data_IF_430475624475
#
_entry.id   IF_430475624475
#
_cell.length_a   1.000
_cell.length_b   1.000
_cell.length_c   1.000
_cell.angle_alpha   90.00
_cell.angle_beta   90.00
_cell.angle_gamma   90.00
#
_symmetry.space_group_name_H-M   'P 1'
#
loop_
_entity.id
_entity.type
_entity.pdbx_description
1 polymer ?
#
# COMPACT_ATOMS: atom_id res chain seq x y z
N UNK A 1 -7.44 30.59 0.45
CA UNK A 1 -7.75 29.59 -0.13
C UNK A 1 -8.27 28.57 0.80
N UNK A 2 -9.71 28.00 1.15
CA UNK A 2 -9.89 26.87 1.66
C UNK A 2 -9.97 25.43 0.82
N UNK A 3 -9.51 24.62 1.73
CA UNK A 3 -9.34 23.15 1.42
C UNK A 3 -9.21 22.40 2.55
N UNK A 4 -10.48 21.39 1.34
CA UNK A 4 -10.80 19.82 2.34
C UNK A 4 -10.41 18.96 1.77
N UNK A 5 -9.59 17.95 2.48
CA UNK A 5 -9.12 16.23 2.21
C UNK A 5 -10.74 15.56 2.40
N UNK A 6 -11.03 14.81 1.04
CA UNK A 6 -12.03 13.79 1.78
C UNK A 6 -11.13 12.53 1.91
N UNK A 7 -11.13 11.90 3.39
CA UNK A 7 -10.57 10.51 3.53
C UNK A 7 -9.43 10.80 4.23
N UNK A 8 -9.00 10.30 5.55
CA UNK A 8 -8.39 10.67 6.77
C UNK A 8 -7.32 9.60 6.25
N UNK A 9 -7.01 8.40 5.59
CA UNK A 9 -6.35 7.68 5.39
C UNK A 9 -4.91 8.06 5.27
N UNK A 10 -4.14 7.35 4.61
CA UNK A 10 -2.70 7.23 4.59
C UNK A 10 -2.80 8.81 3.52
N UNK A 11 -2.94 8.72 2.63
CA UNK A 11 -3.02 9.51 1.13
C UNK A 11 -3.79 11.11 1.64
N UNK A 12 -4.70 10.86 2.34
CA UNK A 12 -5.28 12.37 2.80
C UNK A 12 -4.45 13.18 4.35
N UNK A 13 -3.72 11.83 5.05
CA UNK A 13 -2.95 13.04 6.17
C UNK A 13 -1.72 13.12 5.76
N UNK A 14 -0.93 12.28 4.53
CA UNK A 14 0.42 12.53 4.42
C UNK A 14 0.08 13.97 3.18
N UNK A 15 -0.51 13.97 2.72
CA UNK A 15 -1.65 15.49 1.93
C UNK A 15 -1.63 16.81 2.93
N UNK A 16 -2.20 16.61 3.91
CA UNK A 16 -2.70 17.47 5.10
C UNK A 16 -1.43 18.06 5.30
N UNK A 17 -0.16 17.01 6.06
CA UNK A 17 0.59 17.07 6.42
C UNK A 17 2.16 17.65 5.89
N UNK A 18 1.54 17.55 4.05
CA UNK A 18 2.85 18.57 2.96
C UNK A 18 2.13 19.74 3.16
N UNK A 19 0.70 19.97 2.89
CA UNK A 19 -0.15 21.32 2.43
C UNK A 19 0.42 22.06 4.18
N UNK A 20 0.27 21.68 5.04
CA UNK A 20 0.49 22.50 6.64
C UNK A 20 2.21 22.97 6.28
N UNK A 21 2.89 22.38 5.93
CA UNK A 21 4.40 22.78 5.78
C UNK A 21 4.34 23.59 4.78
N UNK A 22 3.89 23.93 3.60
CA UNK A 22 4.26 24.84 2.64
C UNK A 22 3.39 25.70 2.58
N UNK A 23 2.25 26.13 2.93
CA UNK A 23 1.58 26.85 3.00
C UNK A 23 0.53 27.22 4.61
N UNK A 24 -0.28 28.56 4.02
CA UNK A 24 -0.89 29.38 5.36
C UNK A 24 -2.11 28.97 5.59
N UNK A 25 -2.58 27.76 4.61
CA UNK A 25 -3.96 27.76 4.73
C UNK A 25 -4.52 26.83 5.56
N UNK A 26 -5.80 26.74 6.36
CA UNK A 26 -6.27 26.19 7.25
C UNK A 26 -6.99 24.68 6.20
N UNK A 27 -6.54 23.77 6.68
CA UNK A 27 -7.29 22.08 6.15
C UNK A 27 -8.17 21.41 7.05
N UNK A 28 -9.40 21.01 5.94
CA UNK A 28 -10.47 20.88 6.99
C UNK A 28 -10.27 18.92 6.16
N UNK A 29 -10.53 17.73 6.64
CA UNK A 29 -10.45 16.21 6.86
C UNK A 29 -11.70 15.53 6.75
N UNK A 30 -12.28 15.50 6.11
CA UNK A 30 -13.67 15.00 6.44
C UNK A 30 -13.41 13.52 6.02
N UNK A 31 -13.61 12.84 7.14
CA UNK A 31 -13.44 11.69 7.58
C UNK A 31 -14.83 10.85 7.91
N UNK A 32 -15.69 10.00 7.21
CA UNK A 32 -17.06 8.99 7.69
C UNK A 32 -16.88 8.52 8.77
N UNK A 33 -15.81 7.75 9.36
CA UNK A 33 -15.16 7.15 10.03
C UNK A 33 -15.44 7.38 11.55
N UNK A 34 -16.44 7.76 12.33
CA UNK A 34 -16.53 7.82 13.64
C UNK A 34 -15.35 7.24 15.00
N UNK A 35 -15.00 6.32 14.59
CA UNK A 35 -13.73 5.81 15.07
C UNK A 35 -12.32 6.56 15.11
N UNK A 36 -12.23 6.90 14.11
CA UNK A 36 -11.11 7.50 13.26
C UNK A 36 -10.77 9.03 13.78
N UNK A 37 -11.98 9.62 13.47
CA UNK A 37 -12.36 10.84 14.52
C UNK A 37 -12.14 10.77 15.97
N UNK A 38 -12.23 9.86 16.74
CA UNK A 38 -11.98 9.54 17.94
C UNK A 38 -10.29 9.92 18.06
N UNK A 39 -10.12 8.86 17.10
CA UNK A 39 -8.67 8.36 17.39
C UNK A 39 -7.66 9.73 17.29
N UNK A 40 -8.13 10.43 15.96
CA UNK A 40 -7.33 11.82 15.83
C UNK A 40 -7.79 12.81 16.63
N UNK A 41 -8.70 12.88 17.41
CA UNK A 41 -8.72 13.57 18.52
C UNK A 41 -7.39 13.42 19.87
N UNK A 42 -7.15 12.33 19.71
CA UNK A 42 -6.74 11.63 20.77
C UNK A 42 -5.28 12.22 20.25
N UNK A 43 -4.98 12.21 18.94
CA UNK A 43 -3.55 12.33 18.13
C UNK A 43 -3.12 10.63 17.88
N UNK A 44 -3.74 9.92 17.95
CA UNK A 44 -3.84 8.77 16.99
C UNK A 44 -3.88 8.82 15.57
N UNK A 45 -3.21 8.87 14.56
CA UNK A 45 -3.86 8.82 13.51
C UNK A 45 -3.29 7.54 12.53
N UNK A 46 -3.17 6.29 13.35
CA UNK A 46 -3.20 5.17 12.49
C UNK A 46 -1.81 4.54 11.67
N UNK A 47 -1.13 5.65 11.19
CA UNK A 47 -0.11 5.53 10.39
C UNK A 47 1.40 5.60 10.71
N UNK A 48 2.10 5.34 10.24
CA UNK A 48 3.74 5.27 10.63
C UNK A 48 4.06 5.94 9.15
N UNK A 49 4.39 7.28 9.64
CA UNK A 49 5.10 7.89 9.06
C UNK A 49 5.85 9.22 9.49
N UNK A 50 7.47 8.89 9.34
CA UNK A 50 7.84 9.86 9.90
C UNK A 50 7.84 10.93 9.97
N UNK A 51 7.65 12.16 11.55
CA UNK A 51 7.07 13.43 11.68
C UNK A 51 5.48 13.35 10.99
N UNK A 52 4.85 12.80 10.36
CA UNK A 52 3.51 13.13 10.30
C UNK A 52 2.47 13.69 11.56
N UNK A 53 3.05 12.93 12.72
CA UNK A 53 2.16 13.15 13.99
C UNK A 53 2.74 14.27 14.54
N UNK A 54 3.63 15.25 14.82
CA UNK A 54 4.37 16.22 14.89
C UNK A 54 3.71 17.29 14.16
N UNK A 55 3.36 16.82 12.93
CA UNK A 55 3.48 17.97 12.05
C UNK A 55 1.32 18.45 12.40
N UNK A 56 0.96 17.48 12.47
CA UNK A 56 -0.24 17.53 12.62
C UNK A 56 -1.03 17.88 13.90
N UNK A 57 -0.06 17.55 15.28
CA UNK A 57 -0.53 18.13 16.38
C UNK A 57 -0.24 19.71 16.64
N UNK A 58 1.31 20.31 15.62
CA UNK A 58 1.41 21.49 15.84
C UNK A 58 0.16 22.16 15.07
N UNK A 59 -0.04 21.96 13.83
CA UNK A 59 -1.49 22.21 13.17
C UNK A 59 -2.75 22.41 13.95
N UNK A 60 -2.69 21.30 14.90
CA UNK A 60 -4.27 21.35 15.63
C UNK A 60 -3.95 22.47 16.74
N UNK A 61 -2.74 22.82 17.83
CA UNK A 61 -2.33 23.33 18.29
C UNK A 61 -3.17 25.32 18.03
N UNK A 62 -2.42 24.89 16.29
CA UNK A 62 -2.46 26.46 16.06
C UNK A 62 -4.15 26.48 15.10
N UNK A 63 -4.78 25.52 15.55
CA UNK A 63 -6.28 25.44 14.56
C UNK A 63 -6.20 25.35 13.18
N UNK A 64 -5.10 24.92 12.60
CA UNK A 64 -5.24 24.93 11.00
C UNK A 64 -5.07 23.38 10.46
N UNK A 65 -5.53 22.32 11.23
CA UNK A 65 -6.13 21.93 10.83
C UNK A 65 -7.68 21.29 11.46
N UNK A 66 -8.62 20.92 11.04
CA UNK A 66 -9.96 20.54 11.32
C UNK A 66 -9.99 18.91 10.97
N UNK A 67 -10.44 18.28 11.92
CA UNK A 67 -11.40 16.68 11.69
C UNK A 67 -12.72 16.52 11.81
N UNK A 68 -13.48 16.28 10.74
CA UNK A 68 -14.89 16.64 11.06
C UNK A 68 -15.48 15.33 10.11
N UNK A 69 -16.86 15.08 10.45
CA UNK A 69 -17.83 14.18 9.72
C UNK A 69 -18.82 15.07 8.81
N UNK A 70 -18.82 16.44 9.05
CA UNK A 70 -19.41 17.44 8.46
C UNK A 70 -19.05 18.11 7.94
N UNK A 71 -19.58 18.91 6.85
CA UNK A 71 -18.53 20.23 6.35
C UNK A 71 -20.39 20.79 5.86
N UNK A 72 -21.56 20.54 5.96
CA UNK A 72 -22.67 21.23 5.67
C UNK A 72 -22.54 22.74 5.62
N UNK A 73 -22.96 23.25 4.66
CA UNK A 73 -22.84 25.01 4.78
C UNK A 73 -21.45 25.85 4.58
N UNK A 74 -20.73 25.13 4.42
CA UNK A 74 -19.18 25.52 3.95
C UNK A 74 -19.04 25.74 2.48
N UNK A 75 -18.24 26.12 2.36
CA UNK A 75 -17.61 26.18 0.76
C UNK A 75 -15.98 26.03 0.71
N UNK A 76 -15.28 25.23 -0.42
CA UNK A 76 -14.04 25.14 -0.50
C UNK A 76 -13.50 25.02 -1.58
N UNK A 77 -12.72 25.60 -2.05
CA UNK A 77 -11.88 25.78 -3.42
C UNK A 77 -11.58 25.24 -3.81
N UNK A 78 -11.17 24.34 -2.98
CA UNK A 78 -10.06 22.81 -3.27
C UNK A 78 -10.50 21.89 -2.70
N UNK A 79 -11.24 20.83 -3.53
CA UNK A 79 -11.56 19.84 -2.73
C UNK A 79 -10.56 18.28 -3.58
N UNK A 80 -9.71 17.46 -2.57
CA UNK A 80 -9.15 16.56 -2.26
C UNK A 80 -9.53 15.14 -2.40
N UNK A 81 -10.05 14.50 -3.26
CA UNK A 81 -10.47 13.39 -3.44
C UNK A 81 -9.45 12.10 -2.98
N UNK A 82 -9.36 11.94 -1.71
CA UNK A 82 -8.63 10.93 -1.44
C UNK A 82 -8.96 9.53 -0.48
N UNK A 83 -10.15 8.53 -0.83
CA UNK A 83 -11.35 7.60 -0.46
C UNK A 83 -10.23 6.21 -1.22
N UNK A 84 -10.58 5.50 -0.55
CA UNK A 84 -10.24 4.00 -0.78
C UNK A 84 -10.86 3.67 -1.66
N UNK A 85 -9.84 2.79 -2.99
CA UNK A 85 -10.84 1.85 -3.93
C UNK A 85 -10.81 0.68 -3.48
N UNK A 86 -12.00 0.12 -2.98
CA UNK A 86 -11.67 -1.53 -2.18
C UNK A 86 -11.70 -2.19 -3.46
N UNK A 87 -10.93 -3.43 -3.90
CA UNK A 87 -10.96 -4.46 -4.33
C UNK A 87 -12.56 -5.02 -4.33
N UNK A 88 -13.07 -4.82 -4.00
CA UNK A 88 -14.98 -5.69 -4.33
C UNK A 88 -15.60 -4.76 -3.90
N UNK A 89 -15.20 -2.96 -4.81
CA UNK A 89 -16.42 -2.43 -5.39
C UNK A 89 -16.26 -2.46 -6.76
N UNK A 90 -17.92 -3.24 -7.12
CA UNK A 90 -18.00 -3.30 -8.64
C UNK A 90 -18.61 -2.46 -9.20
N UNK A 91 -18.82 -0.92 -8.96
CA UNK A 91 -18.90 -0.01 -9.68
C UNK A 91 -18.13 1.43 -8.70
N UNK A 92 -16.71 1.49 -9.03
CA UNK A 92 -16.05 2.46 -8.21
C UNK A 92 -16.30 4.01 -9.26
N UNK A 93 -16.43 4.11 -10.38
CA UNK A 93 -16.79 5.36 -11.05
C UNK A 93 -17.99 5.88 -10.64
N UNK A 94 -19.05 4.95 -10.17
CA UNK A 94 -20.28 5.49 -9.98
C UNK A 94 -20.30 6.03 -8.74
N UNK A 95 -19.47 5.42 -7.58
CA UNK A 95 -19.00 5.88 -6.21
C UNK A 95 -18.27 7.25 -6.11
N UNK A 96 -17.72 7.36 -7.24
CA UNK A 96 -16.98 8.80 -6.98
C UNK A 96 -17.67 9.77 -7.90
N UNK A 97 -18.87 9.16 -8.48
CA UNK A 97 -19.92 10.46 -8.69
C UNK A 97 -20.65 10.76 -8.06
N UNK A 98 -21.19 9.70 -7.50
CA UNK A 98 -21.96 9.44 -6.37
C UNK A 98 -21.17 10.72 -5.02
N UNK A 99 -20.44 10.71 -4.71
CA UNK A 99 -19.40 11.47 -4.05
C UNK A 99 -19.32 12.62 -4.19
N UNK A 100 -18.78 13.23 -5.91
CA UNK A 100 -18.77 14.79 -6.15
C UNK A 100 -20.54 15.18 -6.42
N UNK A 101 -21.11 14.27 -6.30
CA UNK A 101 -22.34 15.11 -7.02
C UNK A 101 -22.76 15.42 -4.88
N UNK A 102 -22.95 14.24 -3.85
CA UNK A 102 -22.69 15.25 -2.45
C UNK A 102 -22.10 16.18 -1.91
N UNK A 103 -20.78 16.53 -2.49
CA UNK A 103 -19.62 17.62 -2.30
C UNK A 103 -20.31 18.71 -2.90
N UNK A 104 -21.40 19.25 -4.18
CA UNK A 104 -21.15 20.00 -5.78
C UNK A 104 -21.77 21.16 -4.62
N UNK A 105 -22.52 21.23 -3.61
CA UNK A 105 -22.55 22.21 -2.77
C UNK A 105 -21.57 22.52 -1.82
N UNK A 106 -20.71 22.40 -1.47
CA UNK A 106 -19.88 22.67 -0.78
C UNK A 106 -18.57 22.68 -1.39
N UNK A 107 -18.78 22.92 -3.09
CA UNK A 107 -17.56 23.60 -3.76
C UNK A 107 -18.12 25.17 -4.31
N UNK A 108 -16.87 26.14 -3.95
CA UNK A 108 -17.01 27.46 -4.75
C UNK A 108 -17.45 27.59 -6.18
N UNK A 109 -17.34 28.46 -6.41
CA UNK A 109 -17.63 28.62 -7.62
C UNK A 109 -16.09 28.62 -8.33
N UNK A 110 -16.11 28.35 -9.38
CA UNK A 110 -14.37 28.17 -10.30
C UNK A 110 -13.74 26.93 -9.46
N UNK A 111 -14.78 26.41 -8.37
CA UNK A 111 -13.22 25.50 -7.43
C UNK A 111 -12.80 24.58 -8.24
N UNK A 112 -12.19 23.87 -7.73
CA UNK A 112 -11.44 22.55 -7.78
C UNK A 112 -11.60 21.38 -7.73
N UNK A 113 -11.81 20.45 -8.02
CA UNK A 113 -11.82 18.56 -7.49
C UNK A 113 -10.50 17.92 -7.89
N UNK A 114 -9.44 17.57 -7.71
CA UNK A 114 -8.34 16.96 -7.23
C UNK A 114 -8.72 15.59 -6.88
N UNK A 115 -8.87 14.56 -8.15
CA UNK A 115 -8.99 13.10 -7.95
C UNK A 115 -7.35 12.55 -7.36
N UNK A 116 -7.16 12.04 -6.49
CA UNK A 116 -5.96 11.77 -6.05
C UNK A 116 -6.18 10.14 -6.08
N UNK A 117 -7.37 9.63 -5.15
CA UNK A 117 -7.55 7.99 -5.05
C UNK A 117 -6.92 7.37 -6.45
N UNK A 118 -6.79 6.43 -6.64
CA UNK A 118 -6.08 5.39 -7.63
C UNK A 118 -7.36 5.11 -8.05
N UNK A 119 -7.65 5.37 -9.31
CA UNK A 119 -9.33 4.99 -10.31
C UNK A 119 -8.92 3.69 -11.06
N UNK A 120 -9.83 3.30 -12.11
CA UNK A 120 -10.30 3.10 -13.46
C UNK A 120 -9.54 4.18 -14.19
N UNK A 121 -8.92 3.90 -15.48
CA UNK A 121 -8.90 4.48 -16.47
C UNK A 121 -10.33 5.43 -16.99
N UNK A 122 -10.64 6.65 -17.18
CA UNK A 122 -11.30 7.05 -17.71
C UNK A 122 -12.50 7.95 -16.40
N UNK A 123 -12.07 7.59 -15.30
CA UNK A 123 -12.87 7.90 -14.60
C UNK A 123 -12.79 9.62 -13.86
N UNK A 124 -12.00 10.40 -14.20
CA UNK A 124 -12.26 11.85 -14.27
C UNK A 124 -12.64 12.40 -15.65
N UNK A 125 -12.75 12.13 -16.77
CA UNK A 125 -13.62 11.73 -17.87
C UNK A 125 -14.83 11.56 -17.72
N UNK A 126 -15.38 10.49 -16.56
CA UNK A 126 -16.82 10.56 -16.34
C UNK A 126 -17.33 11.21 -15.21
N UNK A 127 -16.59 11.73 -14.33
CA UNK A 127 -16.47 12.87 -13.48
C UNK A 127 -16.47 14.55 -13.75
N UNK A 128 -15.70 14.95 -15.47
CA UNK A 128 -15.92 16.34 -15.91
C UNK A 128 -17.57 15.66 -16.60
N UNK A 129 -17.62 14.63 -17.07
CA UNK A 129 -19.03 14.86 -18.26
C UNK A 129 -20.39 15.09 -17.04
N UNK A 130 -19.92 14.41 -16.01
CA UNK A 130 -21.23 14.74 -14.99
C UNK A 130 -21.40 15.92 -14.46
N UNK A 131 -20.26 16.84 -14.27
CA UNK A 131 -20.02 18.22 -14.12
C UNK A 131 -20.26 19.08 -15.12
N UNK A 132 -20.51 18.74 -16.78
CA UNK A 132 -20.71 19.48 -17.59
C UNK A 132 -22.14 19.28 -17.68
N UNK A 133 -23.20 18.33 -17.69
CA UNK A 133 -24.28 18.04 -17.80
C UNK A 133 -25.17 18.57 -16.41
N UNK A 134 -24.46 19.38 -14.74
CA UNK A 134 -24.78 19.67 -13.90
C UNK A 134 -25.00 21.25 -13.94
N UNK A 135 -25.75 21.66 -13.43
CA UNK A 135 -25.73 23.51 -12.69
C UNK A 135 -24.31 23.69 -12.55
N UNK A 136 -23.45 22.87 -12.36
CA UNK A 136 -22.12 23.30 -11.43
C UNK A 136 -21.15 22.93 -12.46
N UNK A 137 -21.21 23.06 -13.75
CA UNK A 137 -20.06 23.11 -15.17
C UNK A 137 -19.07 24.11 -14.97
N UNK A 138 -18.93 24.76 -13.88
CA UNK A 138 -18.20 25.58 -13.14
C UNK A 138 -17.33 25.45 -12.70
N UNK A 139 -17.26 24.05 -11.92
CA UNK A 139 -16.27 23.30 -11.44
C UNK A 139 -15.34 22.58 -12.21
N UNK A 140 -14.18 22.60 -12.14
CA UNK A 140 -12.95 22.05 -12.88
C UNK A 140 -12.62 20.71 -12.08
N UNK A 141 -12.19 20.00 -12.95
CA UNK A 141 -11.76 18.60 -12.57
C UNK A 141 -10.29 18.29 -12.90
N UNK A 142 -9.86 17.39 -12.04
CA UNK A 142 -8.37 16.99 -12.78
C UNK A 142 -7.85 15.82 -11.69
N UNK A 143 -7.15 14.93 -12.38
CA UNK A 143 -6.30 14.21 -11.88
C UNK A 143 -4.80 14.24 -11.30
N UNK A 144 -4.88 13.76 -10.43
CA UNK A 144 -3.05 13.91 -9.43
C UNK A 144 -2.98 12.96 -8.04
N UNK A 145 -2.17 12.00 -8.94
CA UNK A 145 -2.40 10.54 -8.17
C UNK A 145 -1.18 10.56 -6.70
N UNK A 146 -1.28 10.27 -5.88
CA UNK A 146 0.01 9.43 -5.15
C UNK A 146 0.59 8.93 -5.18
N UNK A 147 1.88 8.87 -5.49
CA UNK A 147 2.75 7.61 -6.38
C UNK A 147 3.46 7.55 -5.02
N UNK A 148 3.78 8.31 -3.70
CA UNK A 148 4.71 8.07 -2.93
C UNK A 148 4.40 6.23 -1.88
N UNK A 149 6.05 6.08 -1.16
CA UNK A 149 6.04 5.08 -0.83
C UNK A 149 5.80 5.50 0.92
N UNK A 150 4.50 4.14 1.49
CA UNK A 150 4.51 4.53 2.78
C UNK A 150 5.88 4.36 3.44
N UNK A 151 6.13 4.95 4.70
CA UNK A 151 7.43 5.29 5.96
C UNK A 151 8.54 6.27 5.17
N UNK A 152 8.32 6.48 4.46
CA UNK A 152 9.48 8.08 3.49
C UNK A 152 8.08 8.75 2.81
N UNK A 153 7.08 8.63 3.00
CA UNK A 153 5.81 9.54 1.71
C UNK A 153 6.26 10.79 2.16
N UNK A 154 6.36 11.95 2.99
CA UNK A 154 6.71 13.22 3.27
C UNK A 154 8.11 13.58 2.68
N UNK A 155 8.77 12.85 3.05
CA UNK A 155 10.28 12.82 2.02
C UNK A 155 9.83 13.24 0.65
N UNK A 156 8.96 12.04 -0.03
CA UNK A 156 9.17 11.82 -1.05
C UNK A 156 7.68 12.84 -1.57
N UNK A 157 6.82 13.02 -0.94
CA UNK A 157 5.96 14.51 -0.99
C UNK A 157 6.67 15.55 -1.51
N UNK A 158 7.71 16.13 -1.00
CA UNK A 158 9.11 16.94 -1.10
C UNK A 158 10.04 16.59 -2.29
N UNK A 159 10.02 15.85 -2.88
CA UNK A 159 11.04 15.56 -3.83
C UNK A 159 10.48 14.93 -5.18
N UNK A 160 9.68 13.99 -5.04
CA UNK A 160 9.38 13.42 -6.46
C UNK A 160 7.86 14.87 -6.86
N UNK A 161 7.95 14.54 -8.19
CA UNK A 161 6.90 15.59 -9.20
C UNK A 161 5.55 15.07 -9.10
N UNK A 162 4.98 15.90 -8.53
CA UNK A 162 3.36 15.54 -8.82
C UNK A 162 2.88 15.04 -9.88
N UNK A 163 2.31 14.13 -10.96
CA UNK A 163 1.80 14.16 -12.32
C UNK A 163 0.44 14.71 -11.69
N UNK A 164 0.71 15.55 -12.88
CA UNK A 164 -1.33 16.39 -13.10
C UNK A 164 -2.03 16.16 -14.35
N UNK A 165 -3.35 15.47 -15.02
CA UNK A 165 -3.79 14.98 -16.14
C UNK A 165 -4.81 16.18 -16.09
N UNK A 166 -5.55 17.06 -16.92
CA UNK A 166 -6.21 17.99 -17.11
C UNK A 166 -6.99 18.14 -18.29
N UNK A 167 -7.66 18.42 -18.67
CA UNK A 167 -8.48 18.73 -19.89
C UNK A 167 -8.32 20.17 -20.69
N UNK A 168 -6.96 20.62 -20.21
CA UNK A 168 -6.73 21.77 -20.90
C UNK A 168 -6.41 22.06 -22.04
N UNK A 169 -6.76 21.72 -23.71
CA UNK A 169 -5.81 21.80 -24.62
C UNK A 169 -5.19 22.90 -24.81
N UNK A 170 -5.29 23.85 -24.21
CA UNK A 170 -4.64 24.90 -24.61
C UNK A 170 -3.11 25.52 -24.08
N UNK A 171 -2.67 24.69 -23.07
CA UNK A 171 -1.64 24.82 -22.52
C UNK A 171 -1.85 25.77 -21.14
N UNK A 172 -3.11 26.24 -20.91
CA UNK A 172 -3.44 26.90 -19.56
C UNK A 172 -3.19 25.78 -18.67
N UNK A 173 -2.12 25.81 -17.90
CA UNK A 173 -1.46 25.12 -16.82
C UNK A 173 -1.92 25.41 -15.55
N UNK A 174 -3.46 25.68 -15.35
CA UNK A 174 -4.68 26.39 -14.60
C UNK A 174 -4.03 25.37 -13.23
N UNK A 175 -4.45 23.88 -13.43
CA UNK A 175 -4.44 23.37 -12.59
C UNK A 175 -2.79 22.93 -12.16
N UNK A 176 -1.85 22.66 -12.94
CA UNK A 176 -0.61 22.82 -12.68
C UNK A 176 -0.14 23.81 -11.48
N UNK A 177 -0.55 24.81 -11.96
CA UNK A 177 -0.31 26.24 -11.25
C UNK A 177 -0.85 26.11 -10.10
N UNK A 178 -1.71 25.72 -9.86
CA UNK A 178 -2.63 25.49 -8.55
C UNK A 178 -2.23 24.65 -7.69
N UNK A 179 -1.35 23.88 -8.06
CA UNK A 179 -0.18 22.50 -7.37
C UNK A 179 0.92 22.99 -7.32
N UNK A 180 1.69 24.07 -7.77
CA UNK A 180 2.59 24.57 -7.90
C UNK A 180 2.68 25.70 -6.55
N UNK A 181 1.92 26.58 -6.50
CA UNK A 181 1.53 27.50 -5.68
C UNK A 181 1.32 26.66 -4.47
N UNK A 182 0.84 25.62 -3.97
CA UNK A 182 0.85 24.67 -2.74
C UNK A 182 1.73 23.83 -2.16
N UNK A 183 2.66 24.46 -3.42
CA UNK A 183 4.51 23.98 -3.10
C UNK A 183 4.99 22.82 -3.54
N UNK A 184 4.18 22.07 -4.75
CA UNK A 184 4.36 20.83 -5.47
C UNK A 184 5.33 20.74 -6.53
N UNK A 185 6.33 20.37 -7.14
CA UNK A 185 6.97 19.92 -7.93
C UNK A 185 5.68 19.53 -8.92
N UNK A 186 5.78 19.58 -10.75
CA UNK A 186 4.60 19.57 -11.23
C UNK A 186 4.92 19.30 -12.25
N UNK A 187 4.96 17.69 -13.11
CA UNK A 187 5.05 17.29 -14.70
C UNK A 187 3.08 17.03 -15.00
N UNK A 188 2.88 18.22 -15.64
CA UNK A 188 2.00 17.96 -16.88
C UNK A 188 1.51 16.68 -17.59
N UNK A 189 0.67 16.35 -17.87
CA UNK A 189 -0.23 15.22 -19.02
C UNK A 189 -0.50 16.19 -19.40
N UNK A 190 -0.96 15.05 -20.76
CA UNK A 190 -1.42 15.91 -21.96
C UNK A 190 -3.07 15.36 -22.07
N UNK A 191 -3.82 14.56 -20.92
CA UNK A 191 -5.17 14.58 -20.26
C UNK A 191 -4.92 13.11 -19.29
N UNK A 192 -6.22 13.23 -18.49
CA UNK A 192 -6.08 12.55 -17.54
C UNK A 192 -6.13 11.41 -17.05
N UNK A 193 -6.43 10.74 -18.41
CA UNK A 193 -6.42 9.30 -18.36
C UNK A 193 -5.13 8.59 -18.69
N UNK A 194 -4.24 9.61 -19.35
CA UNK A 194 -2.43 9.11 -19.43
C UNK A 194 -1.67 9.32 -17.70
N UNK A 195 -2.31 10.06 -17.29
CA UNK A 195 -2.36 10.37 -15.65
C UNK A 195 -2.72 9.12 -14.80
N UNK A 196 -3.86 8.91 -15.02
CA UNK A 196 -4.37 7.69 -14.47
C UNK A 196 -3.98 5.96 -14.93
N UNK A 197 -3.27 6.08 -16.00
CA UNK A 197 -2.39 5.17 -16.75
C UNK A 197 -1.27 4.94 -15.98
N UNK A 198 -0.33 6.56 -16.32
CA UNK A 198 0.62 6.70 -15.15
C UNK A 198 0.88 5.93 -13.67
N UNK A 199 -0.05 6.18 -13.27
CA UNK A 199 -0.38 5.77 -12.13
C UNK A 199 -0.49 4.30 -12.20
N UNK A 200 -1.05 3.69 -12.77
CA UNK A 200 -1.07 2.34 -12.63
C UNK A 200 -0.26 1.18 -13.32
N UNK A 201 0.48 1.65 -14.17
CA UNK A 201 1.96 1.34 -14.82
C UNK A 201 2.77 1.27 -14.63
N UNK A 202 3.31 1.86 -13.55
CA UNK A 202 3.95 2.02 -12.19
C UNK A 202 4.10 1.54 -11.19
N UNK A 203 2.52 0.57 -10.44
CA UNK A 203 3.13 -1.08 -9.76
C UNK A 203 2.64 -1.85 -10.52
N UNK A 204 2.20 -1.87 -11.87
CA UNK A 204 2.21 -2.57 -12.94
C UNK A 204 3.41 -3.49 -13.14
N UNK A 205 4.58 -2.29 -13.44
CA UNK A 205 5.81 -2.61 -13.96
C UNK A 205 6.31 -3.15 -12.69
N UNK A 206 6.27 -2.76 -11.44
CA UNK A 206 6.67 -3.49 -10.22
C UNK A 206 6.26 -4.93 -9.89
N UNK A 207 5.38 -4.57 -10.34
CA UNK A 207 4.49 -6.49 -9.64
C UNK A 207 4.94 -7.51 -10.63
N UNK A 208 4.81 -7.32 -11.88
CA UNK A 208 5.29 -7.94 -13.07
C UNK A 208 6.93 -7.94 -13.08
N UNK A 209 7.78 -7.48 -12.25
CA UNK A 209 9.00 -8.06 -12.27
C UNK A 209 9.34 -8.62 -11.05
N UNK A 210 8.71 -8.39 -9.64
CA UNK A 210 8.30 -9.24 -8.92
C UNK A 210 8.21 -11.04 -9.03
N UNK A 211 7.24 -10.94 -10.42
CA UNK A 211 7.08 -11.91 -10.46
C UNK A 211 7.49 -13.19 -11.58
N UNK A 212 8.67 -12.20 -12.10
CA UNK A 212 9.45 -12.73 -13.12
C UNK A 212 10.07 -13.37 -11.96
N UNK A 213 11.41 -12.85 -11.27
CA UNK A 213 11.88 -13.08 -10.16
C UNK A 213 11.32 -14.06 -9.28
N UNK A 214 10.16 -14.29 -8.87
CA UNK A 214 9.85 -15.34 -8.22
C UNK A 214 9.25 -16.52 -8.88
N UNK A 215 9.43 -16.71 -10.25
CA UNK A 215 9.17 -17.66 -11.25
C UNK A 215 10.31 -18.18 -11.77
N UNK A 216 11.71 -17.38 -11.37
CA UNK A 216 12.84 -17.93 -11.61
C UNK A 216 13.25 -18.20 -9.65
N UNK A 217 12.95 -18.05 -9.07
CA UNK A 217 13.41 -18.41 -8.07
C UNK A 217 12.12 -20.05 -7.52
N UNK A 218 11.42 -20.32 -8.02
CA UNK A 218 10.96 -21.88 -8.32
C UNK A 218 11.96 -22.58 -9.33
N UNK A 219 12.05 -22.36 -10.49
CA UNK A 219 13.17 -22.83 -11.06
C UNK A 219 14.46 -23.33 -10.77
N UNK A 220 15.10 -22.16 -9.66
CA UNK A 220 16.19 -22.08 -9.23
C UNK A 220 16.13 -23.29 -7.80
N UNK A 221 15.16 -23.54 -7.33
CA UNK A 221 14.92 -24.56 -6.33
C UNK A 221 14.79 -25.74 -7.22
N UNK A 222 14.07 -26.17 -8.42
CA UNK A 222 13.92 -27.07 -9.07
C UNK A 222 15.84 -27.88 -9.75
N UNK A 223 16.89 -27.06 -9.54
CA UNK A 223 18.03 -27.09 -9.90
C UNK A 223 19.18 -26.89 -9.16
N UNK A 224 18.57 -26.99 -7.96
CA UNK A 224 19.59 -26.68 -6.87
C UNK A 224 20.23 -25.87 -6.79
N UNK A 225 19.91 -24.35 -6.83
CA UNK A 225 20.62 -23.10 -7.12
C UNK A 225 20.26 -22.56 -5.95
N UNK A 226 21.46 -21.29 -5.88
CA UNK A 226 20.49 -19.94 -4.89
C UNK A 226 20.44 -18.85 -5.50
N UNK A 227 18.81 -18.50 -5.74
CA UNK A 227 18.73 -17.33 -6.70
C UNK A 227 19.20 -16.49 -5.76
N UNK A 228 19.27 -16.21 -4.78
CA UNK A 228 19.42 -15.05 -3.84
C UNK A 228 21.07 -14.44 -4.61
N UNK A 229 22.45 -15.60 -4.54
CA UNK A 229 23.41 -15.27 -4.83
C UNK A 229 23.18 -14.80 -6.26
N UNK A 230 22.71 -15.52 -7.14
CA UNK A 230 22.55 -15.71 -8.59
C UNK A 230 21.92 -13.55 -9.09
N UNK A 231 21.13 -13.29 -8.27
CA UNK A 231 20.83 -12.18 -8.46
C UNK A 231 21.63 -11.22 -7.76
N UNK A 232 22.38 -11.40 -6.54
CA UNK A 232 23.55 -10.50 -6.22
C UNK A 232 24.62 -10.15 -7.37
N UNK A 233 25.19 -11.25 -8.00
CA UNK A 233 26.25 -11.48 -9.00
C UNK A 233 25.70 -10.54 -9.73
N UNK A 234 24.43 -10.96 -10.92
CA UNK A 234 24.24 -10.29 -11.67
C UNK A 234 23.92 -9.02 -11.50
N UNK A 235 23.35 -8.19 -10.29
CA UNK A 235 23.45 -7.18 -10.30
C UNK A 235 24.71 -5.93 -10.39
N UNK A 236 25.50 -7.13 -9.81
CA UNK A 236 27.25 -6.61 -9.23
C UNK A 236 27.58 -5.47 -10.66
N UNK A 237 27.98 -4.19 -10.55
CA UNK A 237 28.33 -3.55 -11.89
C UNK A 237 28.37 -3.90 -13.20
N UNK A 238 26.95 -4.22 -13.20
CA UNK A 238 26.09 -4.25 -14.42
C UNK A 238 24.48 -2.93 -14.43
N UNK A 239 24.80 -2.09 -15.54
CA UNK A 239 23.87 -1.11 -15.51
C UNK A 239 22.56 -1.05 -16.19
N UNK A 240 22.63 -2.25 -16.81
CA UNK A 240 21.53 -2.98 -17.78
C UNK A 240 20.01 -3.19 -17.12
N UNK A 241 20.66 -3.95 -15.99
CA UNK A 241 18.87 -4.19 -15.08
C UNK A 241 19.17 -4.35 -14.03
N UNK A 242 18.41 -4.25 -12.78
CA UNK A 242 18.76 -4.34 -11.40
C UNK A 242 17.32 -5.50 -11.26
N UNK A 243 17.53 -6.54 -11.24
CA UNK A 243 17.11 -7.70 -10.95
C UNK A 243 16.60 -7.46 -9.26
N UNK A 244 15.20 -7.60 -8.65
CA UNK A 244 15.01 -7.53 -7.38
C UNK A 244 14.89 -8.78 -6.91
N UNK A 245 15.44 -8.60 -5.53
CA UNK A 245 15.19 -10.25 -4.84
C UNK A 245 13.72 -10.67 -5.16
N UNK A 246 13.38 -12.10 -4.79
CA UNK A 246 12.16 -12.82 -4.70
C UNK A 246 11.62 -12.28 -3.69
N UNK A 247 10.01 -13.02 -3.58
CA UNK A 247 9.52 -12.83 -1.87
C UNK A 247 8.31 -12.80 -2.83
N UNK A 248 7.14 -13.16 -1.28
CA UNK A 248 5.50 -12.11 -1.16
C UNK A 248 5.35 -11.10 -1.80
N UNK A 249 4.62 -10.78 -2.87
CA UNK A 249 3.87 -9.62 -3.02
C UNK A 249 2.61 -8.99 -2.43
N UNK A 250 2.81 -7.97 -1.76
CA UNK A 250 1.50 -7.84 -0.84
C UNK A 250 1.60 -6.22 -1.04
N UNK A 251 0.13 -5.97 0.31
CA UNK A 251 0.24 -4.63 0.20
C UNK A 251 -1.13 -3.99 -0.45
N UNK A 252 -1.91 -3.13 -0.01
CA UNK A 252 -2.73 -2.12 -0.61
C UNK A 252 -2.40 -1.76 -2.01
N UNK A 253 -1.61 -1.66 -2.71
CA UNK A 253 -1.36 -1.26 -3.97
C UNK A 253 -1.26 -2.12 -5.08
N UNK A 254 0.09 -3.29 -4.77
CA UNK A 254 0.01 -3.48 -6.00
C UNK A 254 -0.75 -4.88 -5.63
N UNK A 255 -1.56 -5.24 -4.61
CA UNK A 255 -2.27 -6.43 -4.93
C UNK A 255 -3.89 -6.06 -5.28
N UNK A 256 -3.89 -4.88 -6.20
CA UNK A 256 -5.12 -4.30 -6.68
C UNK A 256 -4.99 -3.49 -7.83
N UNK A 257 -3.81 -2.87 -8.12
CA UNK A 257 -3.67 -1.97 -9.44
C UNK A 257 -4.16 -2.94 -10.69
N UNK A 258 -3.43 -3.99 -10.73
CA UNK A 258 -3.59 -4.73 -11.93
C UNK A 258 -4.78 -5.24 -12.15
N UNK A 259 -5.99 -5.31 -11.32
CA UNK A 259 -7.24 -5.38 -11.23
C UNK A 259 -8.22 -4.37 -12.02
N UNK A 260 -7.51 -3.18 -10.93
CA UNK A 260 -8.60 -1.46 -11.68
C UNK A 260 -7.92 -1.12 -13.23
N UNK A 261 -6.81 -1.89 -13.77
CA UNK A 261 -6.39 -1.39 -14.87
C UNK A 261 -7.03 -2.64 -15.82
N UNK A 262 -7.21 -3.63 -15.76
CA UNK A 262 -8.47 -4.05 -16.27
C UNK A 262 -9.84 -4.06 -16.37
N UNK A 263 -10.22 -3.84 -15.41
CA UNK A 263 -11.87 -3.09 -15.21
C UNK A 263 -11.71 -1.58 -16.05
N UNK A 264 -10.98 -0.96 -16.87
CA UNK A 264 -10.86 0.06 -17.38
C UNK A 264 -11.40 -0.73 -18.99
N UNK A 265 -11.46 -1.73 -19.59
CA UNK A 265 -11.82 -2.33 -20.53
C UNK A 265 -12.98 -3.36 -20.35
N UNK A 266 -13.69 -2.53 -21.89
CA UNK A 266 -15.25 -3.41 -22.24
C UNK A 266 -15.21 -5.06 -22.38
N UNK A 267 -13.83 -5.15 -22.60
CA UNK A 267 -13.65 -6.82 -23.35
C UNK A 267 -12.68 -7.37 -22.17
N UNK A 268 -12.67 -9.10 -22.31
CA UNK A 268 -11.98 -9.74 -21.55
C UNK A 268 -10.53 -9.38 -22.07
N UNK A 269 -9.83 -8.75 -21.18
CA UNK A 269 -8.49 -9.00 -21.87
C UNK A 269 -7.30 -9.74 -20.86
N UNK A 270 -7.69 -10.40 -19.91
CA UNK A 270 -6.93 -10.92 -18.91
C UNK A 270 -6.37 -12.49 -19.45
N UNK A 271 -7.10 -13.02 -19.98
CA UNK A 271 -6.39 -14.46 -20.05
C UNK A 271 -4.95 -14.92 -21.25
N UNK A 272 -4.92 -13.80 -21.81
CA UNK A 272 -3.71 -13.89 -22.72
C UNK A 272 -2.63 -12.92 -22.19
N UNK A 273 -2.84 -12.06 -21.12
CA UNK A 273 -1.96 -10.98 -20.70
C UNK A 273 -0.79 -11.17 -20.04
N UNK A 274 0.25 -10.90 -19.72
CA UNK A 274 1.28 -10.95 -19.16
C UNK A 274 1.20 -10.49 -18.25
N UNK A 275 0.76 -9.54 -17.62
CA UNK A 275 0.54 -8.29 -16.79
C UNK A 275 -0.28 -9.23 -15.77
N UNK A 276 -1.68 -9.46 -16.10
CA UNK A 276 -2.49 -10.41 -15.62
C UNK A 276 -1.89 -11.49 -15.04
N UNK A 277 -1.14 -12.41 -15.89
CA UNK A 277 -0.83 -13.91 -15.49
C UNK A 277 1.08 -13.25 -14.23
N UNK A 278 1.07 -11.93 -14.53
CA UNK A 278 2.53 -11.96 -13.75
C UNK A 278 1.58 -11.11 -12.40
N UNK A 279 0.31 -11.42 -12.23
CA UNK A 279 -0.28 -10.77 -10.75
C UNK A 279 -0.44 -12.48 -10.03
N UNK A 280 -1.29 -12.84 -11.21
CA UNK A 280 -1.82 -14.54 -10.53
C UNK A 280 -0.15 -14.92 -10.09
N UNK A 281 1.00 -15.24 -10.77
CA UNK A 281 1.91 -15.52 -10.48
C UNK A 281 2.79 -15.09 -8.25
N UNK A 282 2.28 -13.81 -8.18
CA UNK A 282 2.60 -13.75 -7.12
C UNK A 282 1.74 -13.75 -6.24
N UNK A 283 0.86 -13.87 -6.45
CA UNK A 283 -0.36 -14.51 -5.43
C UNK A 283 -0.57 -15.97 -5.20
N UNK A 284 0.56 -16.78 -5.91
CA UNK A 284 0.95 -18.64 -6.19
C UNK A 284 1.57 -18.46 -4.99
N UNK A 285 2.38 -17.01 -5.03
CA UNK A 285 3.42 -17.19 -4.00
C UNK A 285 3.53 -18.02 -2.47
N UNK A 286 1.98 -17.05 -1.87
CA UNK A 286 1.36 -17.61 -0.58
C UNK A 286 1.31 -19.30 -0.34
N UNK A 287 0.35 -19.55 -1.57
CA UNK A 287 0.37 -21.22 -1.86
C UNK A 287 1.41 -22.12 -1.51
N UNK A 288 3.18 -21.51 -1.99
CA UNK A 288 4.10 -22.53 -2.29
C UNK A 288 4.23 -22.52 -0.21
N UNK A 289 4.25 -21.35 0.49
CA UNK A 289 4.43 -21.66 1.60
C UNK A 289 3.83 -22.00 2.59
N UNK A 290 2.29 -22.22 2.05
CA UNK A 290 1.13 -22.86 2.41
C UNK A 290 1.18 -24.54 2.35
N UNK A 291 1.78 -25.28 1.30
CA UNK A 291 2.10 -26.56 1.14
C UNK A 291 3.08 -26.95 1.83
N UNK A 292 4.00 -26.20 1.84
CA UNK A 292 5.26 -26.51 2.61
C UNK A 292 4.90 -26.58 4.66
N UNK A 293 4.24 -25.57 5.01
CA UNK A 293 3.71 -26.01 6.38
C UNK A 293 2.92 -26.86 6.35
N UNK A 294 1.78 -27.03 5.82
CA UNK A 294 0.85 -28.51 5.87
C UNK A 294 1.78 -29.64 5.20
N UNK A 295 2.95 -29.64 4.54
CA UNK A 295 3.16 -30.83 4.30
C UNK A 295 3.92 -31.51 5.94
N UNK A 296 4.52 -30.39 6.47
CA UNK A 296 5.22 -30.33 7.43
C UNK A 296 4.33 -30.85 8.92
N UNK A 297 3.12 -30.22 8.78
CA UNK A 297 2.16 -30.40 10.25
C UNK A 297 1.71 -31.84 10.71
N UNK A 298 1.21 -32.09 9.06
CA UNK A 298 0.49 -33.50 9.39
C UNK A 298 -1.17 -33.36 9.44
N UNK A 299 -1.23 -34.38 10.47
CA UNK A 299 -3.11 -33.80 11.21
C UNK A 299 -2.94 -33.65 12.29
N UNK A 300 -1.62 -33.45 12.89
CA UNK A 300 -1.65 -33.26 14.09
C UNK A 300 -1.98 -31.49 14.42
N UNK A 301 -2.59 -30.95 15.61
CA UNK A 301 -2.10 -29.63 16.20
C UNK A 301 -1.35 -29.29 16.85
N UNK A 302 -0.93 -28.26 16.17
CA UNK A 302 0.36 -27.64 15.75
C UNK A 302 0.76 -26.23 15.97
N UNK A 303 1.77 -25.47 16.72
CA UNK A 303 1.63 -23.96 16.81
C UNK A 303 2.44 -23.13 15.92
N UNK A 304 2.13 -21.90 15.62
CA UNK A 304 2.35 -21.68 14.49
C UNK A 304 2.81 -19.79 14.84
N UNK A 305 4.06 -19.10 14.68
CA UNK A 305 4.02 -17.96 14.79
C UNK A 305 4.82 -17.29 13.74
N UNK A 306 4.20 -15.82 13.32
CA UNK A 306 4.57 -15.24 11.81
C UNK A 306 5.58 -14.03 12.99
N UNK A 307 7.02 -13.91 12.48
CA UNK A 307 8.13 -12.95 12.65
C UNK A 307 7.79 -11.81 11.92
N UNK A 308 7.07 -11.14 12.22
CA UNK A 308 6.31 -9.90 11.02
C UNK A 308 5.05 -10.49 10.83
N UNK A 309 4.79 -9.09 10.69
CA UNK A 309 3.03 -8.67 9.91
C UNK A 309 2.97 -8.22 8.86
N UNK A 310 3.58 -6.98 8.92
CA UNK A 310 3.34 -5.52 7.75
C UNK A 310 3.46 -6.70 6.65
N UNK A 311 3.05 -5.85 5.79
CA UNK A 311 2.68 -5.83 4.03
C UNK A 311 4.52 -5.98 3.47
N UNK A 312 5.59 -4.82 4.26
CA UNK A 312 6.80 -4.62 4.14
C UNK A 312 7.92 -4.34 5.19
N UNK A 313 9.13 -4.61 5.17
CA UNK A 313 9.65 -4.14 6.24
C UNK A 313 10.39 -3.15 5.64
N UNK A 314 10.63 -2.66 4.66
CA UNK A 314 11.77 -1.55 4.13
C UNK A 314 10.75 -1.13 3.16
N UNK A 315 10.42 0.34 3.21
CA UNK A 315 10.41 0.93 4.26
C UNK A 315 10.01 0.45 5.17
N UNK A 316 9.82 0.70 6.79
CA UNK A 316 9.20 0.44 7.89
C UNK A 316 7.70 0.81 7.55
N UNK A 317 6.27 0.09 7.69
CA UNK A 317 5.13 0.49 7.88
C UNK A 317 4.50 -0.11 8.82
N UNK A 318 3.48 -0.10 9.23
CA UNK A 318 2.44 -0.68 10.20
C UNK A 318 0.89 -1.47 9.54
N UNK A 319 1.14 -1.38 8.22
CA UNK A 319 0.00 -1.90 7.29
C UNK A 319 0.13 -3.46 7.14
N UNK A 320 -1.17 -3.62 7.59
CA UNK A 320 -1.19 -5.14 7.52
C UNK A 320 -1.52 -5.66 6.09
N UNK A 321 -2.57 -4.77 5.44
CA UNK A 321 -3.59 -5.21 4.48
C UNK A 321 -2.68 -5.90 3.43
N UNK A 322 -3.66 -7.06 3.51
CA UNK A 322 -2.95 -7.47 2.16
C UNK A 322 -1.23 -7.96 2.39
N UNK A 323 -1.07 -8.33 3.52
CA UNK A 323 0.76 -9.40 3.62
C UNK A 323 0.92 -10.08 3.69
N UNK A 324 1.66 -10.87 3.51
CA UNK A 324 1.90 -12.12 2.88
C UNK A 324 1.23 -13.02 4.83
N UNK A 325 1.23 -12.25 5.59
CA UNK A 325 1.57 -13.14 6.77
C UNK A 325 -0.62 -12.90 6.73
N UNK A 326 -1.24 -11.80 6.27
CA UNK A 326 -2.31 -11.99 6.44
C UNK A 326 -3.04 -12.75 5.21
N UNK A 327 -2.32 -12.90 4.43
CA UNK A 327 -3.36 -13.73 2.83
C UNK A 327 -2.84 -15.30 3.63
N UNK A 328 -1.67 -15.62 3.82
CA UNK A 328 -1.40 -17.40 4.91
C UNK A 328 -1.72 -17.65 5.96
N UNK A 329 -2.59 -16.46 7.36
CA UNK A 329 -3.13 -16.97 7.80
C UNK A 329 -4.66 -17.13 7.29
N UNK A 330 -5.21 -16.49 6.41
CA UNK A 330 -6.39 -16.89 6.09
C UNK A 330 -6.06 -18.59 5.61
N UNK A 331 -5.43 -18.50 4.94
CA UNK A 331 -5.31 -20.37 4.41
C UNK A 331 -5.00 -21.06 5.15
N UNK A 332 -4.60 -21.18 6.69
CA UNK A 332 -4.31 -21.60 7.76
C UNK A 332 -5.21 -21.83 8.33
N UNK A 333 -6.64 -21.03 8.76
CA UNK A 333 -7.80 -20.87 8.79
C UNK A 333 -8.42 -22.57 9.37
N UNK A 334 -8.48 -22.92 7.75
CA UNK A 334 -9.14 -24.18 8.25
C UNK A 334 -8.37 -25.27 8.94
N UNK A 335 -7.01 -24.92 9.39
CA UNK A 335 -6.17 -26.64 9.70
C UNK A 335 -6.51 -25.76 11.03
N UNK A 336 -6.07 -27.30 11.55
CA UNK A 336 -5.60 -27.46 12.84
C UNK A 336 -4.59 -26.67 13.97
N UNK A 337 -4.18 -25.50 13.49
CA UNK A 337 -2.65 -24.72 13.43
C UNK A 337 -3.05 -23.64 14.62
N UNK A 338 -2.50 -23.68 16.09
CA UNK A 338 -2.51 -21.77 16.89
C UNK A 338 -1.59 -21.39 15.73
N UNK A 339 -2.32 -19.83 15.22
CA UNK A 339 -1.53 -19.03 15.27
C UNK A 339 -1.27 -18.15 15.99
N UNK A 340 -0.08 -17.23 16.00
CA UNK A 340 0.24 -16.20 16.61
C UNK A 340 0.88 -15.25 15.53
N UNK A 341 1.35 -13.87 16.12
CA UNK A 341 2.03 -12.90 14.87
C UNK A 341 2.91 -11.84 16.18
N UNK A 342 3.52 -11.97 15.56
CA UNK A 342 4.64 -10.92 16.63
C UNK A 342 5.00 -9.86 15.45
N UNK A 343 5.24 -8.92 15.58
CA UNK A 343 5.61 -7.89 14.88
C UNK A 343 5.79 -6.39 15.90
N UNK A 344 7.02 -5.85 16.22
CA UNK A 344 6.96 -4.31 16.94
C UNK A 344 6.67 -3.07 16.31
N UNK A 345 6.15 -3.31 15.12
CA UNK A 345 5.98 -2.25 14.18
C UNK A 345 4.34 -2.00 14.32
N UNK A 346 3.69 -3.47 14.66
CA UNK A 346 2.26 -3.18 14.38
C UNK A 346 1.95 -2.96 16.45
N UNK A 347 0.52 -2.52 16.14
CA UNK A 347 -0.57 -2.52 17.38
C UNK A 347 -1.86 -4.17 16.93
N UNK A 348 -1.86 -4.21 17.98
CA UNK A 348 -3.05 -5.03 17.66
C UNK A 348 -4.38 -4.87 16.49
N UNK A 349 -4.99 -3.09 16.71
CA UNK A 349 -5.61 -2.28 16.19
C UNK A 349 -5.42 -2.77 14.78
N UNK A 350 -3.77 -2.62 14.03
CA UNK A 350 -3.66 -2.44 13.05
C UNK A 350 -4.15 -4.01 12.01
N UNK A 351 -4.17 -5.34 12.89
CA UNK A 351 -4.37 -6.45 12.30
C UNK A 351 -5.41 -6.31 11.72
N UNK A 352 -6.37 -5.92 11.79
CA UNK A 352 -7.86 -5.90 10.60
C UNK A 352 -8.91 -7.20 10.86
N UNK A 353 -8.91 -7.59 11.92
CA UNK A 353 -9.88 -8.93 12.32
C UNK A 353 -8.93 -9.87 12.80
N UNK A 354 -7.60 -10.01 12.49
CA UNK A 354 -6.70 -10.72 13.27
C UNK A 354 -6.05 -10.34 14.69
N UNK A 355 -6.78 -9.35 15.42
CA UNK A 355 -6.21 -9.00 16.86
C UNK A 355 -5.87 -10.25 17.43
N UNK A 356 -6.85 -11.44 17.51
CA UNK A 356 -6.60 -12.50 18.62
C UNK A 356 -5.35 -13.15 18.67
N UNK A 357 -4.42 -12.86 17.68
CA UNK A 357 -3.54 -13.59 17.42
C UNK A 357 -2.52 -12.61 17.27
N UNK A 358 -2.43 -11.81 17.65
CA UNK A 358 -1.17 -10.49 18.08
C UNK A 358 -0.02 -10.91 19.56
N UNK A 359 0.95 -10.86 19.58
CA UNK A 359 1.83 -11.01 20.31
C UNK A 359 2.18 -10.08 20.48
N UNK A 360 2.50 -9.36 22.16
CA UNK A 360 3.03 -8.21 22.37
C UNK A 360 4.90 -8.49 22.60
N UNK A 361 5.12 -9.75 23.04
CA UNK A 361 6.21 -9.86 23.01
C UNK A 361 6.92 -11.13 22.15
N UNK A 362 7.99 -11.14 21.67
CA UNK A 362 8.57 -12.76 21.42
C UNK A 362 8.79 -13.19 22.66
N UNK A 363 8.57 -14.11 23.13
CA UNK A 363 8.87 -14.91 24.12
C UNK A 363 9.64 -16.45 23.47
N UNK A 364 10.47 -16.95 24.66
CA UNK A 364 11.26 -18.47 24.20
C UNK A 364 10.44 -19.40 24.09
N UNK A 365 9.37 -19.30 23.72
CA UNK A 365 8.32 -20.76 23.70
C UNK A 365 8.72 -21.03 22.37
N UNK A 366 8.83 -22.33 21.89
CA UNK A 366 9.16 -23.49 20.95
C UNK A 366 7.80 -23.34 20.11
N UNK A 367 7.45 -22.40 18.99
CA UNK A 367 6.58 -23.21 18.06
C UNK A 367 7.46 -24.60 17.46
N UNK A 368 6.09 -24.83 16.29
CA UNK A 368 6.44 -26.11 15.62
C UNK A 368 6.91 -25.48 14.39
N UNK A 369 5.83 -24.32 13.76
CA UNK A 369 6.12 -23.69 12.71
C UNK A 369 6.61 -22.23 13.19
N UNK A 370 7.85 -21.23 12.28
CA UNK A 370 7.79 -20.32 12.43
C UNK A 370 7.95 -19.33 11.02
N UNK A 371 7.37 -18.62 11.11
CA UNK A 371 7.44 -18.12 9.80
C UNK A 371 8.00 -16.37 9.36
N UNK A 372 8.64 -16.43 8.68
CA UNK A 372 9.23 -14.85 8.24
C UNK A 372 8.36 -14.19 7.54
N UNK A 373 7.25 -13.01 8.24
CA UNK A 373 6.15 -12.53 7.24
C UNK A 373 6.57 -11.17 6.54
N UNK A 374 8.33 -11.00 6.84
CA UNK A 374 8.48 -9.99 5.93
C UNK A 374 10.38 -9.69 5.93
N UNK A 375 10.24 -8.55 5.62
CA UNK A 375 12.29 -8.13 5.25
C UNK A 375 12.19 -7.22 6.33
N UNK A 376 11.70 -7.08 7.31
CA UNK A 376 12.20 -5.87 8.29
C UNK A 376 13.79 -6.11 8.88
N UNK A 377 13.86 -4.90 9.26
CA UNK A 377 15.13 -4.85 10.00
C UNK A 377 14.70 -5.38 11.27
N UNK A 378 14.40 -5.08 11.99
CA UNK A 378 14.11 -6.28 13.49
C UNK A 378 14.46 -7.64 13.29
N UNK A 379 14.56 -8.08 12.41
CA UNK A 379 14.86 -9.68 12.26
C UNK A 379 16.18 -9.86 12.40
N UNK A 380 17.16 -8.57 12.27
CA UNK A 380 18.68 -8.71 12.78
C UNK A 380 18.82 -8.59 14.20
N UNK A 381 17.64 -7.84 15.00
CA UNK A 381 18.25 -7.81 16.42
C UNK A 381 18.64 -8.97 16.91
N UNK A 382 19.38 -8.64 18.20
CA UNK A 382 20.08 -9.87 18.88
C UNK A 382 18.84 -11.15 19.43
N UNK A 383 17.69 -10.01 19.91
CA UNK A 383 16.60 -11.14 20.07
C UNK A 383 16.06 -11.78 19.24
N UNK A 384 15.64 -11.65 18.20
CA UNK A 384 15.18 -12.60 17.38
C UNK A 384 16.40 -13.52 16.71
N UNK A 385 17.45 -13.03 16.43
CA UNK A 385 18.50 -13.52 16.42
C UNK A 385 18.81 -15.00 16.59
N UNK A 386 18.99 -14.75 18.87
CA UNK A 386 19.07 -15.65 19.61
C UNK A 386 18.08 -16.42 19.62
N UNK A 387 16.41 -16.12 19.24
CA UNK A 387 15.79 -16.92 19.16
C UNK A 387 15.80 -18.27 18.06
N UNK A 388 15.41 -17.31 16.61
CA UNK A 388 15.84 -18.32 15.50
C UNK A 388 17.20 -19.18 16.04
N UNK A 389 17.97 -19.36 15.98
CA UNK A 389 19.31 -19.94 16.33
C UNK A 389 19.60 -21.24 17.37
N UNK A 390 18.33 -21.03 18.27
CA UNK A 390 17.91 -21.71 19.58
C UNK A 390 17.28 -22.93 19.16
N UNK A 391 16.10 -22.76 18.07
CA UNK A 391 15.37 -23.24 17.63
C UNK A 391 15.75 -25.14 17.61
N UNK A 392 15.11 -25.62 18.15
CA UNK A 392 15.11 -27.03 18.10
C UNK A 392 14.91 -27.75 16.55
N UNK A 393 15.60 -28.65 16.06
CA UNK A 393 15.57 -29.33 14.65
C UNK A 393 13.83 -30.10 14.51
N UNK A 394 13.36 -29.98 15.18
CA UNK A 394 11.77 -30.45 15.22
C UNK A 394 11.07 -28.82 14.93
N UNK A 395 11.44 -27.93 14.54
CA UNK A 395 10.72 -26.24 14.16
C UNK A 395 11.22 -26.90 13.07
N UNK A 396 10.45 -26.15 12.25
CA UNK A 396 10.26 -25.44 10.43
C UNK A 396 10.37 -24.06 10.70
N UNK A 397 11.19 -23.49 10.25
CA UNK A 397 11.52 -22.00 9.69
C UNK A 397 11.26 -22.09 8.09
N UNK A 398 10.08 -21.28 8.04
CA UNK A 398 9.51 -21.05 6.47
C UNK A 398 9.93 -19.65 6.07
N UNK A 399 11.13 -19.71 5.46
CA UNK A 399 11.73 -17.72 4.91
C UNK A 399 11.12 -17.79 3.19
N UNK A 400 10.47 -16.46 3.25
CA UNK A 400 10.01 -16.76 1.72
C UNK A 400 11.37 -14.88 1.48
N UNK A 401 12.08 -14.77 1.72
CA UNK A 401 12.63 -13.59 1.58
C UNK A 401 14.16 -13.73 1.69
N UNK A 402 14.66 -14.96 2.03
CA UNK A 402 15.77 -15.31 1.82
C UNK A 402 16.49 -14.50 3.03
N UNK A 403 16.25 -13.82 4.10
CA UNK A 403 16.69 -12.60 5.19
C UNK A 403 17.22 -13.80 6.11
N UNK A 404 17.35 -15.17 6.01
CA UNK A 404 17.90 -16.18 7.66
C UNK A 404 18.99 -17.15 6.41
N UNK A 405 19.17 -16.21 5.33
CA UNK A 405 20.21 -17.06 4.25
C UNK A 405 21.90 -17.18 4.83
N UNK A 406 22.50 -16.06 5.83
CA UNK A 406 23.37 -16.30 5.96
C UNK A 406 23.77 -16.19 7.92
N UNK A 407 22.32 -17.32 8.30
CA UNK A 407 22.42 -18.00 10.09
C UNK A 407 22.33 -19.10 10.06
N UNK A 408 23.37 -19.73 10.60
CA UNK A 408 22.93 -20.94 11.28
C UNK A 408 21.93 -20.98 12.05
N UNK A 409 21.23 -21.80 11.60
CA UNK A 409 19.97 -22.24 12.24
C UNK A 409 19.45 -23.89 12.35
N UNK A 410 19.21 -24.21 13.65
CA UNK A 410 19.29 -25.97 13.92
C UNK A 410 18.32 -26.66 13.37
N UNK A 411 17.23 -25.62 13.15
CA UNK A 411 15.36 -26.13 12.61
C UNK A 411 16.02 -26.37 11.27
N UNK A 412 15.17 -27.06 11.01
CA UNK A 412 14.50 -27.60 9.69
C UNK A 412 14.19 -26.42 8.75
N UNK A 413 14.80 -26.09 7.69
CA UNK A 413 14.05 -24.70 6.61
C UNK A 413 14.12 -25.31 5.41
N UNK A 414 12.88 -24.05 5.36
CA UNK A 414 12.44 -23.90 3.93
C UNK A 414 13.12 -22.49 3.80
N UNK A 415 13.41 -22.26 2.78
CA UNK A 415 14.32 -21.06 1.62
C UNK A 415 13.69 -20.91 0.65
N UNK A 416 12.65 -20.28 0.62
CA UNK A 416 12.21 -19.90 -1.37
C UNK A 416 13.07 -19.48 -2.11
N UNK A 417 13.77 -20.37 -2.97
CA UNK A 417 14.32 -19.82 -4.09
C UNK A 417 15.58 -20.07 -4.09
N UNK A 418 15.99 -21.18 -2.88
CA UNK A 418 17.24 -21.78 -2.37
C UNK A 418 16.97 -23.17 -2.81
N UNK A 419 17.89 -24.21 -3.52
CA UNK A 419 17.25 -25.40 -3.72
C UNK A 419 18.63 -26.58 -2.56
N UNK A 420 17.90 -27.51 -1.93
CA UNK A 420 18.48 -28.23 -0.77
C UNK A 420 18.97 -29.50 -1.98
#
# INVERSE_FOLDING_TARGET
MKIVIIGGGFVGLTLAAKLLKTVTTDITILEKNLDKLVKFENGMYGIYEPGLDEIIQIAKQQNRIRFTNDIAQEKFELVFICINTNKNESNRVDSIITLVKELLNNISKQGFICLRSTVPIGTTSHVKKFLDDSPRFDVKVFFAPERTVEGIALQELDSLPQIVGSFNQDNSETESDLLRSLGFKVIGMSNPESAEFLKLISNIWRDSNFAIVNELAIFSEKLKLDIFEIIEKSNTEYPRSKIPFPGPVGGPCLSKDTYLFFESFKTNLRDESIVFSSRTRNEEVVNIAYSKIVEFIGSDRKELVFIGGAFKGKPRTNDFRNSFTQDLSILLQEKNIEISIWDPTLLPSDLLGFSQYYKYDLDDRVYDVVVIGNNSEFLFDSQVLNYLRNLPKTTLVVDMWGVTKSLEIKAEMYRFGIGN
#
